data_IF_182260452587
#
_entry.id   IF_182260452587
#
_cell.length_a   1.000
_cell.length_b   1.000
_cell.length_c   1.000
_cell.angle_alpha   90.00
_cell.angle_beta   90.00
_cell.angle_gamma   90.00
#
_symmetry.space_group_name_H-M   'P 1'
#
loop_
_entity.id
_entity.type
_entity.pdbx_description
1 polymer ?
#
# COMPACT_ATOMS: atom_id res chain seq x y z
N UNK A 1 11.31 -6.02 11.56
CA UNK A 1 12.32 -5.82 10.67
C UNK A 1 13.15 -5.89 11.85
N UNK A 2 12.67 -5.17 12.84
CA UNK A 2 14.25 -4.88 13.57
C UNK A 2 15.32 -6.33 13.88
N UNK A 3 14.40 -7.49 14.33
CA UNK A 3 14.99 -8.67 14.51
C UNK A 3 16.26 -9.18 13.42
N UNK A 4 15.17 -9.23 12.16
CA UNK A 4 16.13 -9.26 11.01
C UNK A 4 17.26 -8.56 10.75
N UNK A 5 17.38 -7.36 11.34
CA UNK A 5 18.23 -6.52 10.86
C UNK A 5 19.34 -6.53 11.42
N UNK A 6 19.21 -6.89 13.23
CA UNK A 6 20.18 -7.37 13.85
C UNK A 6 20.98 -8.80 13.81
N UNK A 7 20.06 -9.72 13.32
CA UNK A 7 20.48 -10.86 12.59
C UNK A 7 21.81 -10.42 11.27
N UNK A 8 21.26 -9.79 10.29
CA UNK A 8 22.38 -9.84 9.16
C UNK A 8 23.50 -9.07 9.83
N UNK A 9 23.41 -8.07 10.84
CA UNK A 9 24.29 -7.25 11.23
C UNK A 9 25.51 -7.85 12.36
N UNK A 10 24.65 -9.69 13.00
CA UNK A 10 25.49 -10.36 13.78
C UNK A 10 25.98 -10.82 12.42
N UNK A 11 25.69 -11.39 11.55
CA UNK A 11 26.36 -12.10 10.39
C UNK A 11 27.75 -11.39 10.24
N UNK A 12 27.38 -10.21 9.85
CA UNK A 12 28.90 -9.07 9.02
C UNK A 12 29.96 -8.62 10.64
N UNK A 13 29.33 -9.14 11.55
CA UNK A 13 30.27 -8.88 12.68
C UNK A 13 30.67 -10.21 12.82
N UNK A 14 30.31 -11.12 12.92
CA UNK A 14 30.97 -12.43 13.14
C UNK A 14 32.00 -12.75 11.63
N UNK A 15 31.49 -11.92 10.22
CA UNK A 15 32.52 -12.56 9.28
C UNK A 15 34.02 -11.75 9.64
N UNK A 16 33.27 -10.06 10.11
CA UNK A 16 34.77 -9.41 10.31
C UNK A 16 35.72 -10.14 11.55
N UNK A 17 34.94 -10.54 12.42
CA UNK A 17 35.87 -11.83 13.55
C UNK A 17 36.77 -12.82 13.08
N UNK A 18 35.86 -13.25 11.92
CA UNK A 18 36.82 -14.38 11.15
C UNK A 18 37.43 -13.51 10.62
N UNK A 19 37.82 -12.31 10.34
CA UNK A 19 39.25 -11.94 9.51
C UNK A 19 40.04 -10.99 10.38
N UNK A 20 39.82 -11.07 11.52
CA UNK A 20 40.86 -11.05 12.83
C UNK A 20 40.60 -9.24 13.01
N UNK A 21 38.95 -9.19 12.77
CA UNK A 21 38.74 -7.47 13.08
C UNK A 21 37.76 -7.70 14.65
N UNK A 22 38.34 -7.12 15.55
CA UNK A 22 37.69 -6.48 16.71
C UNK A 22 37.07 -5.52 16.98
N UNK A 23 35.95 -4.86 17.32
CA UNK A 23 34.89 -3.72 17.44
C UNK A 23 34.74 -3.41 18.65
N UNK A 24 35.33 -2.44 19.09
CA UNK A 24 34.62 -1.92 20.60
C UNK A 24 33.01 -2.29 20.67
N UNK A 25 32.69 -2.19 22.31
CA UNK A 25 31.18 -1.88 22.16
C UNK A 25 30.79 -1.15 21.65
N UNK A 26 30.93 0.00 22.16
CA UNK A 26 30.57 1.48 21.39
C UNK A 26 30.38 1.38 19.98
N UNK A 27 31.17 1.02 19.21
CA UNK A 27 31.49 1.00 17.39
C UNK A 27 30.11 -0.19 16.94
N UNK A 28 30.18 -0.84 17.52
CA UNK A 28 28.73 -2.32 17.96
C UNK A 28 27.35 -2.13 18.32
N UNK A 29 27.43 -0.61 18.76
CA UNK A 29 26.25 -0.47 19.35
C UNK A 29 25.74 0.85 18.27
N UNK A 30 26.84 1.56 17.91
CA UNK A 30 26.50 2.57 17.35
C UNK A 30 26.29 1.77 15.63
N UNK A 31 27.15 1.16 14.77
CA UNK A 31 26.68 0.40 13.70
C UNK A 31 25.65 -0.42 14.09
N UNK A 32 24.39 -1.06 14.91
CA UNK A 32 24.21 -1.84 14.91
C UNK A 32 22.76 -0.38 14.84
N UNK A 33 23.15 0.42 15.12
CA UNK A 33 21.69 1.17 15.53
C UNK A 33 21.94 1.81 13.86
N UNK A 34 22.84 2.21 13.32
CA UNK A 34 23.17 2.91 11.95
C UNK A 34 22.63 1.54 10.48
N UNK A 35 22.67 0.47 10.86
CA UNK A 35 22.47 -0.84 10.06
C UNK A 35 20.84 -0.76 9.71
N UNK A 36 20.04 -0.70 11.06
CA UNK A 36 18.72 -0.87 11.61
C UNK A 36 18.02 0.48 10.69
N UNK A 37 18.78 1.54 10.54
CA UNK A 37 18.19 2.98 10.10
C UNK A 37 18.34 2.72 8.55
N UNK A 38 19.58 2.21 7.86
CA UNK A 38 19.83 2.37 6.65
C UNK A 38 18.76 1.28 6.11
N UNK A 39 18.81 -0.21 6.68
CA UNK A 39 17.41 -0.94 6.14
C UNK A 39 16.31 -0.12 6.08
N UNK A 40 15.90 0.84 6.91
CA UNK A 40 14.57 1.13 6.97
C UNK A 40 14.38 2.31 5.91
N UNK A 41 15.28 2.62 5.55
CA UNK A 41 15.29 3.41 4.35
C UNK A 41 15.25 2.78 2.84
N UNK A 42 15.99 1.74 2.64
CA UNK A 42 15.89 0.70 1.60
C UNK A 42 14.28 -0.09 1.36
N UNK A 43 13.72 -0.06 2.85
CA UNK A 43 12.27 -0.57 2.56
C UNK A 43 11.57 0.35 2.45
N UNK A 44 11.62 1.49 2.86
CA UNK A 44 10.61 2.57 2.31
C UNK A 44 10.88 2.67 0.82
N UNK A 45 11.99 3.09 0.29
CA UNK A 45 12.48 2.76 -1.61
C UNK A 45 11.62 1.72 -2.04
N UNK A 46 11.62 0.69 -1.49
CA UNK A 46 11.14 -0.78 -2.05
C UNK A 46 9.55 -0.35 -1.75
N UNK A 47 8.85 0.58 -1.26
CA UNK A 47 7.33 1.00 -1.06
C UNK A 47 6.61 0.38 0.50
N UNK A 48 7.52 -0.17 1.26
CA UNK A 48 7.08 -0.56 2.52
C UNK A 48 7.31 0.71 3.43
N UNK A 49 5.59 -0.03 3.82
CA UNK A 49 5.10 1.52 5.49
C UNK A 49 5.71 0.48 6.64
N UNK A 50 6.46 1.76 7.28
CA UNK A 50 7.30 0.72 8.95
C UNK A 50 5.94 1.09 9.69
N UNK A 51 5.25 0.41 9.58
CA UNK A 51 4.03 0.37 11.07
C UNK A 51 4.87 -0.30 12.20
N UNK A 52 4.60 0.82 13.21
CA UNK A 52 4.53 0.46 14.48
C UNK A 52 3.96 -1.00 14.50
N UNK A 53 4.77 -1.85 16.07
CA UNK A 53 3.66 -2.64 16.38
C UNK A 53 3.37 -2.52 17.65
N UNK A 54 1.75 -3.06 17.09
CA UNK A 54 0.67 -2.29 17.94
C UNK A 54 -0.29 -1.55 17.16
N UNK A 55 0.20 -0.42 16.57
CA UNK A 55 -0.40 0.23 15.81
C UNK A 55 -1.43 -0.77 15.04
N UNK A 56 -2.64 -0.83 14.85
CA UNK A 56 -3.80 -1.46 13.88
C UNK A 56 -3.40 -1.03 12.83
N UNK A 57 -3.22 -1.99 11.41
CA UNK A 57 -3.27 -1.32 9.95
C UNK A 57 -4.39 -0.57 9.88
N UNK A 58 -4.81 0.99 9.53
CA UNK A 58 -5.42 1.31 9.25
C UNK A 58 -6.38 0.80 8.29
N UNK A 59 -7.39 0.13 8.14
CA UNK A 59 -8.27 -0.60 7.12
C UNK A 59 -8.45 0.83 6.25
N UNK A 60 -8.24 0.74 4.88
CA UNK A 60 -8.03 1.28 3.75
C UNK A 60 -10.12 1.02 3.47
N UNK A 61 -10.34 1.86 4.00
CA UNK A 61 -11.92 2.39 3.54
C UNK A 61 -11.61 2.79 2.35
N UNK A 62 -12.42 2.05 1.42
CA UNK A 62 -12.92 2.60 -0.02
C UNK A 62 -13.28 3.69 0.12
N UNK A 63 -12.96 4.26 -0.98
CA UNK A 63 -12.55 6.51 -1.28
C UNK A 63 -14.61 6.30 -1.26
N UNK A 64 -15.32 6.78 -0.46
CA UNK A 64 -16.36 6.63 -0.44
C UNK A 64 -17.44 7.15 -1.58
N UNK A 65 -18.50 6.46 -1.95
CA UNK A 65 -19.29 6.55 -3.20
C UNK A 65 -20.23 7.59 -3.54
N UNK A 66 -20.26 7.88 -2.33
CA UNK A 66 -20.75 9.77 -2.02
C UNK A 66 -20.04 10.43 -3.43
N UNK A 67 -18.93 10.40 -4.19
CA UNK A 67 -18.44 11.17 -5.42
C UNK A 67 -18.78 10.82 -6.39
N UNK A 68 -19.80 10.10 -6.86
CA UNK A 68 -20.74 9.70 -8.10
C UNK A 68 -21.80 10.12 -8.25
N UNK A 69 -21.37 11.64 -9.09
CA UNK A 69 -22.02 12.90 -9.45
C UNK A 69 -22.80 12.78 -10.63
N UNK A 70 -24.06 12.52 -10.35
CA UNK A 70 -25.03 12.34 -11.31
C UNK A 70 -25.04 13.45 -12.40
N UNK A 71 -24.54 13.28 -13.61
CA UNK A 71 -24.60 14.15 -14.76
C UNK A 71 -25.85 14.28 -15.06
N UNK A 72 -26.31 15.81 -14.49
CA UNK A 72 -27.32 16.25 -14.67
C UNK A 72 -27.72 16.88 -16.45
N UNK A 73 -28.45 16.12 -17.15
CA UNK A 73 -28.74 16.56 -18.26
C UNK A 73 -30.41 16.74 -17.79
N UNK A 74 -31.14 17.70 -18.17
CA UNK A 74 -32.30 18.43 -17.39
C UNK A 74 -33.51 17.59 -17.82
N UNK A 75 -34.89 17.73 -17.01
CA UNK A 75 -35.70 17.33 -17.77
C UNK A 75 -36.49 18.06 -18.64
N UNK A 76 -37.47 17.90 -19.86
CA UNK A 76 -37.42 18.31 -20.57
C UNK A 76 -39.21 17.60 -20.37
N UNK A 77 -40.11 18.11 -19.64
CA UNK A 77 -41.54 17.87 -19.56
C UNK A 77 -42.20 19.12 -20.74
N UNK A 78 -42.23 18.46 -22.16
CA UNK A 78 -43.64 18.39 -22.47
C UNK A 78 -44.84 17.40 -22.76
N UNK A 79 -46.03 17.88 -22.56
CA UNK A 79 -47.00 16.94 -22.41
C UNK A 79 -47.85 16.78 -23.73
N UNK A 80 -48.62 15.04 -23.84
CA UNK A 80 -49.64 15.15 -24.70
C UNK A 80 -49.85 15.85 -25.83
N UNK A 81 -49.60 14.86 -27.03
CA UNK A 81 -50.37 14.38 -28.46
C UNK A 81 -50.21 13.06 -29.02
N UNK A 82 -51.00 12.67 -29.96
CA UNK A 82 -51.22 11.46 -30.46
C UNK A 82 -50.42 10.87 -31.39
N UNK A 83 -49.59 9.92 -31.82
CA UNK A 83 -49.75 8.71 -32.96
C UNK A 83 -49.90 7.40 -32.47
N UNK A 84 -49.90 5.92 -32.94
CA UNK A 84 -50.89 5.54 -33.88
C UNK A 84 -49.90 4.39 -34.68
N UNK A 85 -49.97 3.31 -34.09
CA UNK A 85 -50.07 1.70 -34.67
C UNK A 85 -48.82 1.77 -35.42
N UNK A 86 -47.82 0.52 -35.81
CA UNK A 86 -48.18 -0.82 -36.12
C UNK A 86 -47.14 -2.08 -35.70
N UNK A 87 -47.56 -3.00 -35.99
CA UNK A 87 -46.77 -4.50 -36.64
C UNK A 87 -45.19 -4.09 -36.44
N UNK A 88 -44.76 -5.63 -36.59
CA UNK A 88 -44.53 -6.71 -36.01
C UNK A 88 -42.87 -7.73 -35.76
N UNK A 89 -43.09 -8.92 -35.44
CA UNK A 89 -43.34 -9.71 -35.74
C UNK A 89 -43.48 -11.07 -34.46
N UNK A 90 -43.25 -12.29 -35.13
CA UNK A 90 -42.80 -13.53 -34.11
C UNK A 90 -41.36 -14.15 -34.50
N UNK A 91 -40.64 -14.53 -33.53
CA UNK A 91 -39.09 -15.30 -34.07
C UNK A 91 -38.33 -15.61 -33.04
N UNK A 92 -39.17 -16.88 -32.62
CA UNK A 92 -38.30 -17.56 -31.64
C UNK A 92 -37.95 -19.05 -32.42
N UNK A 93 -36.92 -19.49 -32.56
CA UNK A 93 -36.87 -20.92 -32.64
C UNK A 93 -35.54 -21.74 -31.55
#
# INVERSE_FOLDING_TARGET
MKIASMRLYADILANAARNGWDYAPDAIASGSKRHFEEMKLELIAAGYEIVPVGARPRRREPISAKYQQPFRTASARCGNAEAIQASERLGNH
#
